data_IF_016327760615
#
_entry.id   IF_016327760615
#
_cell.length_a   1.000
_cell.length_b   1.000
_cell.length_c   1.000
_cell.angle_alpha   90.00
_cell.angle_beta   90.00
_cell.angle_gamma   90.00
#
_symmetry.space_group_name_H-M   'P 1'
#
loop_
_entity.id
_entity.type
_entity.pdbx_description
1 polymer ?
#
# COMPACT_ATOMS: atom_id res chain seq x y z
N UNK A 1 14.10 -17.76 -15.61
CA UNK A 1 14.20 -17.69 -14.36
C UNK A 1 13.82 -16.49 -13.67
N UNK A 2 12.51 -16.99 -12.55
CA UNK A 2 12.39 -15.84 -12.03
C UNK A 2 13.27 -15.95 -11.00
N UNK A 3 14.08 -14.70 -10.19
CA UNK A 3 14.52 -14.43 -9.16
C UNK A 3 13.79 -14.54 -8.03
N UNK A 4 14.09 -15.00 -7.26
CA UNK A 4 13.53 -15.48 -5.80
C UNK A 4 13.90 -14.13 -5.13
N UNK A 5 13.26 -13.06 -4.52
CA UNK A 5 13.61 -12.36 -4.05
C UNK A 5 12.70 -12.68 -2.51
N UNK A 6 13.65 -12.72 -1.54
CA UNK A 6 13.40 -12.51 -0.26
C UNK A 6 13.16 -11.78 0.68
N UNK A 7 12.08 -11.49 1.12
CA UNK A 7 12.48 -10.32 2.07
C UNK A 7 12.26 -11.07 3.33
N UNK A 8 12.94 -10.68 4.39
CA UNK A 8 13.56 -10.82 5.77
C UNK A 8 12.82 -10.50 6.51
N UNK A 9 11.29 -10.55 6.63
CA UNK A 9 10.21 -10.83 8.15
C UNK A 9 10.39 -11.63 8.37
N UNK A 10 10.36 -11.73 9.83
CA UNK A 10 10.27 -13.10 10.68
C UNK A 10 8.87 -13.75 10.35
N UNK A 11 8.87 -14.89 9.73
CA UNK A 11 7.61 -15.97 9.69
C UNK A 11 6.40 -15.31 8.93
N UNK A 12 6.65 -15.20 7.79
CA UNK A 12 5.72 -15.38 6.67
C UNK A 12 6.28 -15.68 5.10
N UNK A 13 5.94 -17.27 4.97
CA UNK A 13 6.33 -18.04 3.71
C UNK A 13 5.48 -16.99 2.53
N UNK A 14 6.21 -15.89 2.55
CA UNK A 14 6.00 -15.43 1.16
C UNK A 14 6.18 -15.62 -0.25
N UNK A 15 5.32 -16.81 -1.11
CA UNK A 15 5.07 -16.97 -2.28
C UNK A 15 4.15 -17.02 -2.90
N UNK A 16 3.30 -18.05 -2.28
CA UNK A 16 1.68 -18.87 -2.63
C UNK A 16 1.32 -17.52 -1.85
N UNK A 17 1.06 -16.87 -0.50
CA UNK A 17 0.18 -15.82 0.01
C UNK A 17 0.33 -14.53 -0.68
N UNK A 18 1.23 -14.15 -1.18
CA UNK A 18 1.03 -12.96 -2.01
C UNK A 18 0.79 -12.85 -3.31
N UNK A 19 0.68 -14.55 -4.04
CA UNK A 19 0.03 -14.64 -5.52
C UNK A 19 -1.24 -14.39 -5.29
N UNK A 20 -1.98 -15.22 -4.53
CA UNK A 20 -3.46 -15.41 -4.53
C UNK A 20 -4.35 -14.01 -4.45
N UNK A 21 -3.53 -13.51 -3.46
CA UNK A 21 -4.35 -11.87 -3.35
C UNK A 21 -3.98 -11.04 -4.98
N UNK A 22 -2.86 -11.35 -5.18
CA UNK A 22 -2.74 -10.55 -6.58
C UNK A 22 -3.70 -10.92 -7.32
N UNK A 23 -3.35 -12.49 -7.71
CA UNK A 23 -4.32 -12.42 -8.58
C UNK A 23 -6.00 -12.50 -8.60
N UNK A 24 -6.81 -12.34 -7.33
CA UNK A 24 -7.80 -12.52 -7.06
C UNK A 24 -8.03 -10.59 -7.49
N UNK A 25 -6.79 -9.62 -7.25
CA UNK A 25 -7.07 -8.46 -7.48
C UNK A 25 -7.65 -7.51 -8.42
N UNK A 26 -6.35 -8.90 -9.72
CA UNK A 26 -6.34 -8.36 -10.66
C UNK A 26 -7.54 -8.90 -11.93
N UNK A 27 -8.52 -9.57 -11.18
CA UNK A 27 -9.61 -10.11 -11.63
C UNK A 27 -11.01 -9.02 -11.00
N UNK A 28 -10.70 -9.13 -10.13
CA UNK A 28 -11.47 -7.76 -9.71
C UNK A 28 -11.50 -6.30 -10.22
N UNK A 29 -10.61 -6.24 -10.91
CA UNK A 29 -9.78 -4.98 -11.33
C UNK A 29 -10.37 -4.76 -12.92
N UNK A 30 -9.87 -6.45 -13.39
CA UNK A 30 -10.47 -6.59 -14.99
C UNK A 30 -12.16 -6.27 -14.97
N UNK A 31 -12.69 -7.05 -14.00
CA UNK A 31 -14.43 -6.73 -14.01
C UNK A 31 -14.83 -5.38 -13.94
N UNK A 32 -14.43 -4.80 -12.92
CA UNK A 32 -14.68 -3.27 -12.64
C UNK A 32 -14.37 -2.18 -13.89
N UNK A 33 -13.04 -2.26 -14.98
CA UNK A 33 -13.12 -1.68 -16.08
C UNK A 33 -13.27 -2.04 -16.78
N UNK A 34 -14.21 -3.38 -17.04
CA UNK A 34 -15.09 -3.99 -18.35
C UNK A 34 -16.37 -3.36 -18.20
N UNK A 35 -16.77 -3.12 -16.64
CA UNK A 35 -18.15 -2.68 -16.51
C UNK A 35 -17.96 -1.14 -16.54
N UNK A 36 -17.09 -0.37 -16.44
CA UNK A 36 -16.49 0.87 -16.31
C UNK A 36 -16.71 1.27 -18.06
N UNK A 37 -16.08 0.53 -18.56
CA UNK A 37 -15.80 0.48 -20.31
C UNK A 37 -17.62 0.81 -20.96
N UNK A 38 -18.51 -0.21 -20.33
CA UNK A 38 -19.65 -0.32 -20.71
C UNK A 38 -20.73 0.89 -20.39
N UNK A 39 -20.45 1.71 -19.74
CA UNK A 39 -20.66 3.11 -18.86
C UNK A 39 -21.31 2.83 -17.81
N UNK A 40 -20.50 1.77 -16.99
CA UNK A 40 -21.77 1.55 -15.36
C UNK A 40 -20.88 2.33 -14.64
N UNK A 41 -20.81 3.03 -13.35
CA UNK A 41 -19.79 3.85 -12.55
C UNK A 41 -18.95 3.14 -12.59
N UNK A 42 -17.78 3.51 -11.77
CA UNK A 42 -16.45 2.78 -11.96
C UNK A 42 -16.29 2.46 -10.11
N UNK A 43 -16.34 1.39 -10.10
CA UNK A 43 -16.26 0.60 -9.07
C UNK A 43 -15.41 1.18 -8.07
N UNK A 44 -15.83 1.21 -6.97
CA UNK A 44 -15.36 1.73 -5.34
C UNK A 44 -15.58 0.73 -4.66
N UNK A 45 -14.67 1.18 -3.48
CA UNK A 45 -14.46 -0.38 -1.97
C UNK A 45 -13.63 0.62 -1.16
N UNK A 46 -14.24 0.58 0.17
CA UNK A 46 -13.82 0.75 1.58
C UNK A 46 -12.32 0.32 1.55
N UNK A 47 -11.57 2.02 2.64
CA UNK A 47 -10.09 1.31 2.59
C UNK A 47 -9.86 0.59 3.87
N UNK A 48 -11.02 1.21 4.68
CA UNK A 48 -10.67 1.20 6.16
C UNK A 48 -12.18 0.65 6.63
N UNK A 49 -12.70 0.25 7.70
CA UNK A 49 -13.92 0.07 8.61
C UNK A 49 -14.22 1.11 8.48
N UNK A 50 -15.70 1.46 8.93
CA UNK A 50 -16.35 2.65 9.20
C UNK A 50 -16.29 2.99 10.37
N UNK A 51 -15.93 3.01 11.31
CA UNK A 51 -15.73 3.26 12.64
C UNK A 51 -14.35 2.25 13.24
N UNK A 52 -14.04 3.11 14.24
CA UNK A 52 -13.09 2.16 15.79
C UNK A 52 -13.82 1.56 16.30
N UNK A 53 -14.83 1.02 16.95
CA UNK A 53 -15.63 0.37 17.25
C UNK A 53 -15.68 -0.90 16.30
N UNK A 54 -15.73 -1.13 14.92
CA UNK A 54 -15.70 -1.85 13.97
C UNK A 54 -14.30 -2.58 13.63
N UNK A 55 -13.76 -2.27 14.33
CA UNK A 55 -12.11 -2.67 13.77
C UNK A 55 -11.86 -3.91 14.09
N UNK A 56 -11.58 -5.15 13.97
CA UNK A 56 -11.76 -5.82 14.54
C UNK A 56 -10.32 -6.54 15.69
N UNK A 57 -10.31 -6.89 16.26
CA UNK A 57 -8.63 -6.94 17.35
C UNK A 57 -7.53 -7.79 16.60
N UNK A 58 -8.04 -8.78 15.10
CA UNK A 58 -7.43 -9.50 14.20
C UNK A 58 -6.81 -8.48 12.82
N UNK A 59 -6.98 -7.44 12.74
CA UNK A 59 -6.35 -6.48 12.16
C UNK A 59 -4.79 -6.18 12.37
N UNK A 60 -4.26 -6.33 11.29
CA UNK A 60 -2.80 -5.42 11.72
C UNK A 60 -2.45 -3.78 12.21
N UNK A 61 -2.14 -3.72 12.94
CA UNK A 61 -1.62 -2.15 13.82
C UNK A 61 -1.86 -1.09 12.94
N UNK A 62 -1.32 -1.30 11.57
CA UNK A 62 -1.37 0.02 10.82
C UNK A 62 -2.91 0.55 10.48
N UNK A 63 -4.01 -0.53 10.04
CA UNK A 63 -5.29 -0.78 10.12
C UNK A 63 -6.05 0.43 10.91
N UNK A 64 -5.92 -0.33 12.28
CA UNK A 64 -6.18 -0.09 13.57
C UNK A 64 -5.98 1.65 14.02
N UNK A 65 -4.90 1.92 13.71
CA UNK A 65 -3.74 3.68 14.19
C UNK A 65 -4.62 4.19 12.78
N UNK A 66 -4.85 3.44 11.78
CA UNK A 66 -4.99 4.47 10.45
C UNK A 66 -6.95 4.90 10.46
N UNK A 67 -7.62 3.70 10.94
CA UNK A 67 -9.12 4.17 11.31
C UNK A 67 -9.10 4.91 12.33
N UNK A 68 -8.14 4.98 13.57
CA UNK A 68 -8.02 5.80 14.84
C UNK A 68 -8.52 7.34 14.11
N UNK A 69 -7.29 7.57 12.96
CA UNK A 69 -6.77 8.86 12.86
C UNK A 69 -7.71 9.44 11.92
N UNK A 70 -8.32 8.60 11.22
CA UNK A 70 -8.88 9.25 9.48
C UNK A 70 -10.70 9.34 10.49
N UNK A 71 -11.39 8.48 11.29
CA UNK A 71 -12.30 7.79 12.13
C UNK A 71 -12.48 9.09 13.17
N UNK A 72 -12.07 9.68 13.94
CA UNK A 72 -11.91 10.16 14.67
C UNK A 72 -11.62 11.86 14.64
N UNK A 73 -12.44 12.70 15.63
CA UNK A 73 -11.69 14.17 15.76
C UNK A 73 -10.30 14.31 15.91
N UNK A 74 -9.34 13.35 15.72
CA UNK A 74 -7.98 13.78 15.55
C UNK A 74 -7.75 14.05 14.36
N UNK A 75 -8.08 13.72 13.06
CA UNK A 75 -7.65 13.78 11.75
C UNK A 75 -8.72 13.64 10.78
N UNK A 76 -10.19 13.42 11.12
CA UNK A 76 -11.35 13.13 10.29
C UNK A 76 -11.20 14.59 9.33
N UNK A 77 -11.92 14.34 8.18
CA UNK A 77 -12.18 14.89 7.34
C UNK A 77 -13.57 14.92 6.44
N UNK A 78 -14.29 15.73 5.89
CA UNK A 78 -15.37 15.46 5.28
C UNK A 78 -14.85 15.34 3.89
N UNK A 79 -13.68 15.22 2.76
CA UNK A 79 -13.68 15.06 1.86
C UNK A 79 -12.43 14.21 1.96
N UNK A 80 -12.15 13.13 2.72
CA UNK A 80 -10.95 11.94 3.25
C UNK A 80 -12.51 11.33 3.39
N UNK A 81 -13.36 10.52 2.25
CA UNK A 81 -14.58 9.82 1.86
C UNK A 81 -14.46 8.46 2.22
N UNK A 82 -13.09 7.86 2.45
CA UNK A 82 -12.75 6.34 2.66
C UNK A 82 -13.29 5.42 1.77
N UNK A 83 -12.90 5.84 0.42
CA UNK A 83 -13.91 5.39 -0.80
C UNK A 83 -12.62 5.44 -1.86
N UNK A 84 -12.41 4.01 -2.48
CA UNK A 84 -10.80 4.56 -3.37
C UNK A 84 -11.29 3.16 -4.53
N UNK A 85 -11.23 3.97 -5.82
CA UNK A 85 -11.14 2.97 -7.24
C UNK A 85 -10.61 1.68 -7.28
N UNK A 86 -11.35 0.18 -7.67
CA UNK A 86 -10.91 -0.56 -7.63
C UNK A 86 -10.01 -0.52 -8.99
N UNK A 87 -8.63 -1.20 -8.90
CA UNK A 87 -7.61 -0.66 -9.81
C UNK A 87 -6.63 -1.74 -10.20
N UNK A 88 -6.19 -1.95 -10.93
CA UNK A 88 -4.76 -2.40 -11.11
C UNK A 88 -3.59 -2.32 -10.13
N UNK A 89 -3.19 -2.78 -9.51
CA UNK A 89 -1.50 -2.67 -9.12
C UNK A 89 -0.74 -2.71 -10.17
N UNK A 90 -0.68 -1.45 -10.83
CA UNK A 90 0.88 -1.66 -12.02
C UNK A 90 1.59 -0.21 -11.24
N UNK A 91 1.35 0.09 -10.45
CA UNK A 91 2.29 0.94 -9.95
C UNK A 91 3.79 0.66 -9.03
N UNK A 92 4.79 1.15 -9.64
CA UNK A 92 5.95 0.59 -8.69
C UNK A 92 6.50 1.58 -8.25
N UNK A 93 7.02 2.37 -6.84
CA UNK A 93 7.34 3.54 -6.20
C UNK A 93 9.06 4.16 -6.47
N UNK A 94 9.57 2.83 -6.73
CA UNK A 94 11.25 2.91 -6.76
C UNK A 94 11.68 2.38 -7.89
N UNK A 95 11.35 2.50 -9.09
CA UNK A 95 11.34 2.22 -10.59
C UNK A 95 12.90 2.57 -11.06
N UNK A 96 13.42 4.04 -10.79
CA UNK A 96 13.38 5.21 -11.13
C UNK A 96 14.15 6.23 -10.28
N UNK A 97 14.27 5.22 -9.27
CA UNK A 97 14.69 6.03 -7.73
C UNK A 97 16.24 6.81 -8.34
N UNK A 98 16.75 6.11 -8.52
CA UNK A 98 18.29 6.38 -9.10
C UNK A 98 18.56 7.84 -9.75
N UNK A 99 17.78 7.93 -10.82
CA UNK A 99 17.55 9.24 -11.38
C UNK A 99 17.33 10.63 -10.08
N UNK A 100 17.21 10.60 -9.30
CA UNK A 100 17.26 11.74 -8.04
C UNK A 100 18.67 12.46 -8.31
N UNK A 101 19.40 11.12 -8.15
CA UNK A 101 20.92 11.62 -8.20
C UNK A 101 21.37 12.57 -9.18
N UNK A 102 22.25 13.52 -8.78
CA UNK A 102 22.76 13.79 -7.94
C UNK A 102 22.26 14.53 -6.90
N UNK A 103 20.82 14.65 -6.79
CA UNK A 103 20.16 15.79 -5.91
C UNK A 103 20.60 14.62 -4.46
N UNK A 104 20.89 15.46 -3.05
CA UNK A 104 20.40 14.23 -1.91
C UNK A 104 19.03 13.89 -1.85
N UNK A 105 19.11 12.37 -1.63
CA UNK A 105 17.65 11.81 -0.86
C UNK A 105 18.07 11.82 1.15
N UNK A 106 17.00 11.90 1.23
CA UNK A 106 16.51 11.56 2.46
C UNK A 106 15.19 11.45 2.73
N UNK A 107 15.52 9.78 3.65
CA UNK A 107 14.27 9.22 4.11
C UNK A 107 14.15 9.46 5.80
N UNK A 108 13.15 9.70 6.02
CA UNK A 108 12.31 9.33 7.22
C UNK A 108 11.85 8.70 8.01
N UNK A 109 12.11 7.45 9.06
CA UNK A 109 11.11 6.59 9.43
C UNK A 109 11.10 6.59 10.64
N UNK A 110 10.01 6.06 11.56
CA UNK A 110 10.13 5.75 12.80
C UNK A 110 10.33 4.18 13.30
N UNK A 111 11.14 3.98 14.15
CA UNK A 111 11.87 3.05 14.53
C UNK A 111 10.79 1.72 14.91
N UNK A 112 9.99 1.96 15.04
CA UNK A 112 8.61 1.14 15.15
C UNK A 112 7.78 0.75 13.45
N UNK A 113 8.01 1.78 12.82
CA UNK A 113 6.68 1.80 11.63
C UNK A 113 6.31 0.56 11.01
N UNK A 114 5.82 -0.28 11.07
CA UNK A 114 5.50 -1.06 9.84
C UNK A 114 5.91 -1.07 8.64
N UNK A 115 5.96 0.14 8.34
CA UNK A 115 6.14 0.93 6.38
C UNK A 115 7.72 1.23 6.56
N UNK A 116 8.69 0.84 7.66
CA UNK A 116 9.64 1.48 7.29
C UNK A 116 10.79 0.80 6.57
N UNK A 117 10.35 -0.40 5.85
CA UNK A 117 11.11 -1.15 4.93
C UNK A 117 10.81 -0.51 3.73
N UNK A 118 9.84 0.13 3.29
CA UNK A 118 10.19 1.14 2.22
C UNK A 118 10.75 2.31 1.49
N UNK A 119 10.92 2.87 3.05
CA UNK A 119 12.54 3.81 3.66
C UNK A 119 13.46 2.99 3.09
N UNK A 120 13.71 2.16 3.22
CA UNK A 120 15.19 0.57 3.48
C UNK A 120 15.29 0.80 1.99
N UNK A 121 14.32 0.55 1.41
CA UNK A 121 13.96 -0.37 0.16
C UNK A 121 15.03 1.12 -0.55
N UNK A 122 13.91 2.23 -0.71
CA UNK A 122 14.38 3.42 -1.05
C UNK A 122 15.89 3.74 -1.14
N UNK A 123 16.87 4.05 0.19
CA UNK A 123 18.10 3.84 0.38
C UNK A 123 18.66 3.07 -0.51
N UNK A 124 18.30 1.98 -0.11
CA UNK A 124 19.48 0.51 -1.21
C UNK A 124 19.40 1.00 -1.91
N UNK A 125 18.07 1.11 -3.27
CA UNK A 125 18.07 1.11 -4.46
C UNK A 125 18.53 2.62 -4.78
N UNK A 126 18.42 3.63 -4.29
CA UNK A 126 19.36 5.29 -4.51
C UNK A 126 20.64 5.27 -4.90
N UNK A 127 21.03 6.10 -5.51
CA UNK A 127 22.27 6.22 -6.25
C UNK A 127 22.92 7.96 -5.15
N UNK A 128 23.70 7.89 -4.79
CA UNK A 128 24.37 8.59 -3.84
C UNK A 128 24.22 10.31 -4.49
N UNK A 129 24.23 11.04 -3.55
CA UNK A 129 24.23 11.21 -1.92
C UNK A 129 22.99 10.44 -1.42
N UNK A 130 23.07 9.95 -0.21
CA UNK A 130 22.31 9.71 0.66
C UNK A 130 22.57 9.78 2.23
N UNK A 131 21.49 9.75 2.66
CA UNK A 131 21.51 10.46 4.32
C UNK A 131 20.33 9.34 4.69
#
# INVERSE_FOLDING_TARGET
>A
MPTRVEFPSKGITLVADLYLPLHQTLKASDKARIAEAKGEPGAMQPRMPDSVDKVPDTVPIPVKEGCEYYRTPRGQHPRSINSWPVRVPNYSPYTFIDLISPRPLLMIAGSEADTRFFSEEAIARAKDPKK
#
